data_IF_362764309564
#
_entry.id   IF_362764309564
#
_cell.length_a   1.000
_cell.length_b   1.000
_cell.length_c   1.000
_cell.angle_alpha   90.00
_cell.angle_beta   90.00
_cell.angle_gamma   90.00
#
_symmetry.space_group_name_H-M   'P 1'
#
loop_
_entity.id
_entity.type
_entity.pdbx_description
1 polymer ?
#
# COMPACT_ATOMS: atom_id res chain seq x y z
N UNK A 1 6.42 23.57 -22.37
CA UNK A 1 5.94 23.82 -20.94
C UNK A 1 5.12 23.70 -20.06
N UNK A 2 4.74 22.52 -19.61
CA UNK A 2 2.98 22.06 -19.12
C UNK A 2 3.54 22.07 -17.63
N UNK A 3 3.02 22.08 -16.89
CA UNK A 3 3.07 21.97 -15.13
C UNK A 3 2.36 20.65 -15.09
N UNK A 4 2.84 19.70 -14.49
CA UNK A 4 2.02 18.58 -13.74
C UNK A 4 2.58 19.27 -12.26
N UNK A 5 2.43 19.92 -11.49
CA UNK A 5 2.45 20.28 -9.96
C UNK A 5 1.47 18.99 -9.33
N UNK A 6 2.33 17.92 -9.30
CA UNK A 6 1.51 17.05 -8.08
C UNK A 6 2.13 17.45 -6.54
N UNK A 7 1.57 18.13 -6.02
CA UNK A 7 1.87 18.72 -4.98
C UNK A 7 1.36 17.58 -3.90
N UNK A 8 2.01 17.09 -3.49
CA UNK A 8 2.56 15.70 -2.21
C UNK A 8 1.94 16.34 -1.01
N UNK A 9 0.67 16.88 -1.07
CA UNK A 9 -0.32 17.31 0.16
C UNK A 9 -1.03 17.00 1.11
N UNK A 10 -0.57 16.59 2.14
CA UNK A 10 -0.93 15.86 3.46
C UNK A 10 -1.80 14.64 3.14
N UNK A 11 -0.54 13.66 4.05
CA UNK A 11 -1.02 12.70 4.70
C UNK A 11 -1.49 13.02 6.01
N UNK A 12 -3.18 13.49 5.77
CA UNK A 12 -4.30 12.82 6.79
C UNK A 12 -3.74 11.52 7.66
N UNK A 13 -3.82 11.72 8.58
CA UNK A 13 -3.89 10.90 9.52
C UNK A 13 -4.72 9.70 9.01
N UNK A 14 -5.71 9.24 8.08
CA UNK A 14 -6.65 8.68 7.70
C UNK A 14 -6.18 8.07 5.89
N UNK A 15 -4.74 8.37 5.70
CA UNK A 15 -4.46 7.85 4.14
C UNK A 15 -3.59 6.72 4.43
N UNK A 16 -3.22 5.52 3.90
CA UNK A 16 -2.28 4.85 4.09
C UNK A 16 -1.59 4.41 2.19
N UNK A 17 -0.16 4.48 2.24
CA UNK A 17 0.52 4.38 1.24
C UNK A 17 1.40 3.70 0.62
N UNK A 18 0.74 2.61 -0.55
CA UNK A 18 1.90 1.93 -0.76
C UNK A 18 2.28 1.80 -2.42
N UNK A 19 3.38 1.43 -2.80
CA UNK A 19 3.84 0.57 -3.73
C UNK A 19 4.20 -0.43 -4.24
N UNK A 20 3.80 -1.47 -3.62
CA UNK A 20 4.07 -2.39 -3.09
C UNK A 20 2.14 -3.20 -4.06
N UNK A 21 2.53 -3.88 -5.25
CA UNK A 21 1.11 -4.16 -5.48
C UNK A 21 0.55 -5.42 -4.95
N UNK A 22 1.41 -6.00 -4.60
CA UNK A 22 1.09 -7.95 -4.04
C UNK A 22 0.19 -7.30 -2.35
N UNK A 23 0.80 -6.19 -1.32
CA UNK A 23 0.60 -5.55 -0.80
C UNK A 23 -1.21 -4.88 -0.93
N UNK A 24 -0.77 -4.17 -1.81
CA UNK A 24 -2.06 -3.31 -2.31
C UNK A 24 -3.44 -4.40 -2.97
N UNK A 25 -3.31 -5.49 -3.30
CA UNK A 25 -3.94 -6.41 -4.05
C UNK A 25 -4.39 -7.53 -2.65
N UNK A 26 -3.70 -7.64 -1.36
CA UNK A 26 -4.16 -8.31 -0.21
C UNK A 26 -5.20 -6.99 0.71
N UNK A 27 -4.80 -6.14 0.70
CA UNK A 27 -5.69 -4.75 1.39
C UNK A 27 -7.11 -5.04 0.70
N UNK A 28 -6.77 -4.76 -0.69
CA UNK A 28 -8.24 -4.93 -1.23
C UNK A 28 -8.97 -6.28 -0.91
N UNK A 29 -8.62 -7.11 -1.11
CA UNK A 29 -8.74 -8.70 -0.82
C UNK A 29 -9.33 -8.58 0.90
N UNK A 30 -8.50 -7.77 1.88
CA UNK A 30 -9.39 -7.19 3.53
C UNK A 30 -10.08 -6.30 3.81
N UNK A 31 -10.75 -6.15 2.36
CA UNK A 31 -11.84 -4.87 2.26
C UNK A 31 -11.36 -3.25 2.82
N UNK A 32 -9.74 -3.31 2.82
CA UNK A 32 -9.47 -2.00 3.02
C UNK A 32 -10.26 -0.80 1.52
N UNK A 33 -10.32 0.44 1.58
CA UNK A 33 -11.51 1.21 0.84
C UNK A 33 -9.69 1.95 -0.10
N UNK A 34 -10.00 1.55 -1.41
CA UNK A 34 -8.87 2.45 -2.25
C UNK A 34 -9.28 3.39 -2.86
N UNK A 35 -8.88 4.91 -2.14
CA UNK A 35 -9.45 6.06 -2.40
C UNK A 35 -8.83 7.06 -3.57
N UNK A 36 -7.29 6.27 -4.02
CA UNK A 36 -6.33 6.68 -4.74
C UNK A 36 -5.74 5.86 -5.49
N UNK A 37 -4.98 6.20 -6.90
CA UNK A 37 -4.37 5.79 -7.19
C UNK A 37 -3.28 6.45 -8.09
N UNK A 38 -2.14 6.62 -7.97
CA UNK A 38 -0.91 7.67 -8.61
C UNK A 38 -0.37 7.14 -9.84
N UNK A 39 0.04 8.09 -10.84
CA UNK A 39 1.31 7.02 -11.36
C UNK A 39 2.58 7.89 -11.25
N UNK A 40 3.14 7.11 -10.84
CA UNK A 40 4.66 7.96 -10.90
C UNK A 40 5.84 6.80 -11.87
N UNK A 41 6.28 7.71 -12.71
CA UNK A 41 7.31 7.21 -13.84
C UNK A 41 7.58 6.08 -13.75
N UNK A 42 7.51 5.40 -13.31
CA UNK A 42 8.02 3.72 -13.01
C UNK A 42 7.01 3.02 -11.99
N UNK A 43 6.68 3.74 -11.09
CA UNK A 43 5.52 2.63 -10.46
C UNK A 43 4.11 3.67 -10.05
N UNK A 44 2.98 2.59 -9.41
CA UNK A 44 1.94 2.92 -8.97
C UNK A 44 2.12 3.57 -7.81
N UNK A 45 0.87 4.24 -6.71
CA UNK A 45 0.88 4.66 -5.24
C UNK A 45 -0.58 4.08 -5.59
N UNK A 46 -0.57 2.94 -4.97
CA UNK A 46 -1.79 2.78 -4.25
C UNK A 46 -2.13 3.58 -2.88
N UNK A 47 -3.28 4.79 -2.71
CA UNK A 47 -3.88 4.92 -1.64
C UNK A 47 -4.78 4.45 -0.84
N UNK A 48 -4.98 3.96 0.42
CA UNK A 48 -5.99 3.40 1.00
C UNK A 48 -6.75 4.46 2.06
N UNK A 49 -7.69 4.25 2.72
CA UNK A 49 -7.83 4.88 3.44
C UNK A 49 -7.71 3.85 4.84
N UNK A 50 -7.39 4.59 5.59
CA UNK A 50 -6.56 4.07 6.99
C UNK A 50 -7.10 3.29 7.63
N UNK A 51 -6.41 2.43 8.73
CA UNK A 51 -7.64 1.21 9.80
C UNK A 51 -6.63 1.49 10.65
N UNK A 52 -7.57 1.10 11.98
CA UNK A 52 -6.23 1.26 13.21
C UNK A 52 -5.60 -0.36 13.15
N UNK A 53 -6.22 -1.20 12.38
CA UNK A 53 -5.90 -2.53 12.08
C UNK A 53 -4.56 -2.79 11.36
N UNK A 54 -4.20 -1.60 10.90
CA UNK A 54 -3.30 -1.53 9.43
C UNK A 54 -2.16 -2.12 9.42
N UNK A 55 -1.62 -1.77 11.16
CA UNK A 55 -0.42 -1.99 11.41
C UNK A 55 -0.66 -4.10 11.30
N UNK A 56 -1.47 -4.63 11.84
CA UNK A 56 -1.05 -5.97 12.13
C UNK A 56 -1.08 -6.97 11.08
N UNK A 57 -2.59 -6.51 10.28
CA UNK A 57 -2.65 -6.71 8.64
C UNK A 57 -1.73 -6.91 7.59
N UNK A 58 -0.74 -5.58 7.81
CA UNK A 58 0.91 -5.20 6.96
C UNK A 58 1.57 -6.32 7.59
N UNK A 59 1.85 -6.41 9.17
CA UNK A 59 3.11 -7.15 9.46
C UNK A 59 2.19 -8.66 9.32
N UNK A 60 1.32 -9.05 9.14
CA UNK A 60 1.12 -10.08 9.23
C UNK A 60 1.12 -10.96 7.48
N UNK A 61 1.18 -9.92 6.72
CA UNK A 61 0.91 -9.81 5.15
C UNK A 61 2.94 -10.73 5.10
N UNK A 62 3.48 -9.38 5.68
CA UNK A 62 5.20 -9.94 5.51
C UNK A 62 5.51 -11.01 6.77
N UNK A 63 4.78 -10.98 7.28
CA UNK A 63 5.39 -12.31 8.22
C UNK A 63 5.17 -13.89 7.67
N UNK A 64 4.16 -13.76 7.35
CA UNK A 64 3.58 -15.26 6.44
C UNK A 64 4.63 -14.69 5.01
N UNK A 65 5.05 -14.00 4.60
CA UNK A 65 5.88 -14.34 3.53
C UNK A 65 7.32 -14.97 4.29
N UNK A 66 7.90 -14.36 5.17
CA UNK A 66 9.11 -15.24 6.22
C UNK A 66 9.01 -16.50 6.42
N UNK A 67 8.14 -16.63 7.03
CA UNK A 67 7.53 -17.74 7.76
C UNK A 67 7.43 -19.50 6.70
N UNK A 68 6.78 -18.97 5.63
CA UNK A 68 7.18 -19.41 4.48
C UNK A 68 8.86 -19.76 3.30
N UNK A 69 9.43 -19.59 4.38
CA UNK A 69 10.77 -19.52 3.97
C UNK A 69 11.87 -20.48 4.45
N UNK A 70 10.52 -21.81 5.10
CA UNK A 70 11.32 -23.30 5.24
C UNK A 70 11.14 -24.24 3.80
N UNK A 71 11.47 -23.83 3.02
CA UNK A 71 12.20 -24.76 2.04
C UNK A 71 13.11 -24.38 1.64
N UNK A 72 14.33 -25.27 2.33
CA UNK A 72 15.56 -26.64 1.78
C UNK A 72 15.70 -25.44 -0.07
N UNK A 73 16.66 -25.18 0.02
CA UNK A 73 17.64 -25.47 -0.94
C UNK A 73 19.44 -26.46 -1.26
#
# INVERSE_FOLDING_TARGET
>A
MLTEQFSGKETSDEAFETRDFYLACFLKCRGYELIGLRAEERHRVFVFRDRRARGDDVLGFYGDAIDNSDDSW
#
